data_IF_112287799880
#
_entry.id   IF_112287799880
#
_cell.length_a   1.000
_cell.length_b   1.000
_cell.length_c   1.000
_cell.angle_alpha   90.00
_cell.angle_beta   90.00
_cell.angle_gamma   90.00
#
_symmetry.space_group_name_H-M   'P 1'
#
loop_
_entity.id
_entity.type
_entity.pdbx_description
1 polymer ?
#
# COMPACT_ATOMS: atom_id res chain seq x y z
N UNK A 1 -23.00 -5.56 36.64
CA UNK A 1 -21.84 -6.22 36.62
C UNK A 1 -21.77 -8.15 35.90
N UNK A 2 -20.99 -8.41 35.02
CA UNK A 2 -20.17 -8.13 34.26
C UNK A 2 -19.94 -8.79 32.85
N UNK A 3 -19.31 -7.78 32.07
CA UNK A 3 -18.19 -8.38 30.91
C UNK A 3 -18.71 -9.40 29.88
N UNK A 4 -18.47 -9.26 29.13
CA UNK A 4 -17.46 -9.48 27.82
C UNK A 4 -17.12 -11.15 28.06
N UNK A 5 -17.06 -12.25 27.16
CA UNK A 5 -16.81 -11.57 25.77
C UNK A 5 -15.78 -12.70 24.75
N UNK A 6 -16.75 -13.26 23.97
CA UNK A 6 -15.92 -14.43 23.14
C UNK A 6 -16.95 -14.70 22.03
N UNK A 7 -16.47 -14.04 20.70
CA UNK A 7 -16.54 -14.66 19.18
C UNK A 7 -15.93 -14.28 18.02
N UNK A 8 -14.84 -14.49 18.35
CA UNK A 8 -13.81 -14.19 17.13
C UNK A 8 -13.48 -15.31 16.66
N UNK A 9 -14.78 -15.92 15.63
CA UNK A 9 -14.07 -17.23 14.06
C UNK A 9 -15.57 -16.83 13.23
N UNK A 10 -15.47 -15.54 12.33
CA UNK A 10 -15.85 -15.43 11.10
C UNK A 10 -15.12 -14.49 10.52
N UNK A 11 -13.79 -14.69 9.75
CA UNK A 11 -13.33 -13.61 9.12
C UNK A 11 -12.48 -14.14 7.92
N UNK A 12 -13.39 -14.86 6.90
CA UNK A 12 -12.18 -15.22 6.01
C UNK A 12 -13.00 -15.53 4.88
N UNK A 13 -14.31 -14.97 4.64
CA UNK A 13 -15.44 -15.60 3.28
C UNK A 13 -16.09 -13.92 2.91
N UNK A 14 -15.60 -12.73 3.24
CA UNK A 14 -16.18 -12.00 2.34
C UNK A 14 -15.10 -10.81 1.40
N UNK A 15 -14.87 -11.62 0.68
CA UNK A 15 -14.05 -11.25 -0.51
C UNK A 15 -14.56 -11.57 -1.94
N UNK A 16 -16.06 -11.49 -1.97
CA UNK A 16 -16.40 -11.15 -3.18
C UNK A 16 -17.98 -10.68 -3.60
N UNK A 17 -17.76 -9.54 -3.05
CA UNK A 17 -19.18 -8.65 -2.95
C UNK A 17 -18.78 -7.51 -3.40
N UNK A 18 -18.86 -7.05 -4.93
CA UNK A 18 -18.08 -6.11 -5.20
C UNK A 18 -18.55 -4.76 -4.61
N UNK A 19 -17.43 -3.97 -4.03
CA UNK A 19 -18.13 -2.65 -3.17
C UNK A 19 -18.63 -1.74 -4.29
N UNK A 20 -20.25 -1.81 -4.84
CA UNK A 20 -20.84 -0.62 -5.61
C UNK A 20 -21.52 0.37 -4.57
N UNK A 21 -20.15 1.47 -4.08
CA UNK A 21 -20.23 2.25 -3.00
C UNK A 21 -21.82 2.99 -4.14
N UNK A 22 -22.51 3.07 -3.68
CA UNK A 22 -23.84 3.73 -4.77
C UNK A 22 -23.40 5.35 -5.15
N UNK A 23 -22.36 5.62 -5.60
CA UNK A 23 -22.06 7.24 -6.05
C UNK A 23 -23.55 7.87 -5.94
N UNK A 24 -23.85 8.81 -5.26
CA UNK A 24 -24.83 9.63 -4.76
C UNK A 24 -24.98 9.96 -6.24
N UNK A 25 -26.46 9.83 -6.70
CA UNK A 25 -26.94 9.88 -7.81
C UNK A 25 -26.67 11.59 -8.61
N UNK A 26 -27.45 11.93 -6.94
CA UNK A 26 -26.82 13.86 -7.95
C UNK A 26 -25.65 13.90 -7.08
N UNK A 27 -25.10 15.20 -8.00
CA UNK A 27 -23.70 15.89 -7.48
C UNK A 27 -23.85 17.38 -7.62
N UNK A 28 -23.63 17.56 -6.39
CA UNK A 28 -23.72 18.92 -6.13
C UNK A 28 -22.45 19.73 -6.63
N UNK A 29 -22.08 20.82 -6.97
CA UNK A 29 -21.12 21.80 -7.33
C UNK A 29 -22.13 23.19 -6.92
N UNK A 30 -21.37 24.32 -6.16
CA UNK A 30 -21.43 25.44 -6.12
C UNK A 30 -22.73 25.61 -6.22
N UNK A 31 -23.78 26.12 -6.55
CA UNK A 31 -25.31 26.61 -6.62
C UNK A 31 -25.65 25.41 -7.77
N UNK A 32 -25.06 24.89 -8.16
CA UNK A 32 -26.23 23.28 -9.22
C UNK A 32 -26.00 21.64 -8.16
N UNK A 33 -26.86 21.03 -8.72
CA UNK A 33 -27.11 19.89 -8.81
C UNK A 33 -27.29 19.02 -10.06
N UNK A 34 -26.55 18.06 -10.36
CA UNK A 34 -26.71 17.21 -11.48
C UNK A 34 -27.06 16.06 -11.23
N UNK A 35 -27.97 15.71 -11.60
CA UNK A 35 -28.21 14.23 -11.65
C UNK A 35 -28.15 13.28 -13.05
N UNK A 36 -27.30 12.68 -12.40
CA UNK A 36 -26.16 11.58 -13.39
C UNK A 36 -26.88 10.76 -14.11
N UNK A 37 -27.93 9.94 -13.31
CA UNK A 37 -28.80 8.97 -13.98
C UNK A 37 -29.78 9.40 -15.05
N UNK A 38 -30.23 10.74 -14.62
CA UNK A 38 -31.41 11.40 -15.66
C UNK A 38 -30.79 12.46 -16.55
N UNK A 39 -29.28 12.58 -16.15
CA UNK A 39 -28.63 13.85 -16.97
C UNK A 39 -29.46 15.33 -16.83
N UNK A 40 -30.16 15.68 -15.73
CA UNK A 40 -30.72 16.95 -15.88
C UNK A 40 -30.48 17.90 -14.12
N UNK A 41 -29.91 19.10 -14.97
CA UNK A 41 -29.52 20.12 -14.50
C UNK A 41 -30.49 20.77 -13.56
N UNK A 42 -30.14 21.45 -11.96
CA UNK A 42 -30.71 22.59 -11.32
C UNK A 42 -29.86 23.20 -10.62
N UNK A 43 -29.98 24.37 -10.70
CA UNK A 43 -30.06 25.57 -10.41
C UNK A 43 -30.55 26.29 -9.71
N UNK A 44 -30.30 26.15 -7.91
CA UNK A 44 -31.34 26.76 -7.01
C UNK A 44 -32.03 26.18 -7.02
N UNK A 45 -32.42 24.90 -7.06
CA UNK A 45 -33.65 23.82 -7.38
C UNK A 45 -34.66 24.06 -8.12
N UNK A 46 -33.79 24.54 -9.70
CA UNK A 46 -34.97 24.83 -10.51
C UNK A 46 -34.31 24.31 -11.62
N UNK A 47 -34.88 23.46 -12.57
CA UNK A 47 -34.53 22.96 -13.44
C UNK A 47 -33.59 23.49 -14.65
N UNK A 48 -32.92 23.38 -14.96
CA UNK A 48 -32.25 24.21 -16.18
C UNK A 48 -32.48 23.41 -17.59
N UNK A 49 -32.67 24.24 -19.04
CA UNK A 49 -32.66 23.01 -19.57
C UNK A 49 -31.44 23.17 -20.32
N UNK A 50 -31.45 21.69 -20.44
CA UNK A 50 -29.57 21.72 -21.03
C UNK A 50 -30.07 20.84 -21.74
N UNK A 51 -29.64 20.52 -22.97
CA UNK A 51 -29.83 19.48 -23.82
C UNK A 51 -29.51 18.17 -23.83
N UNK A 52 -29.83 16.86 -24.21
CA UNK A 52 -29.51 15.57 -23.95
C UNK A 52 -28.07 15.55 -24.24
N UNK A 53 -27.07 15.81 -25.44
CA UNK A 53 -26.04 15.66 -25.50
C UNK A 53 -25.08 16.54 -24.81
N UNK A 54 -25.27 17.62 -24.55
CA UNK A 54 -24.53 18.93 -23.68
C UNK A 54 -24.30 18.04 -22.39
N UNK A 55 -25.90 17.72 -22.04
CA UNK A 55 -26.27 16.73 -20.04
C UNK A 55 -25.33 16.10 -20.41
N UNK A 56 -25.03 15.00 -21.46
CA UNK A 56 -24.76 13.49 -20.99
C UNK A 56 -22.85 14.04 -20.94
N UNK A 57 -22.44 15.14 -21.78
CA UNK A 57 -21.05 15.45 -21.93
C UNK A 57 -20.59 16.02 -20.23
N UNK A 58 -21.40 16.92 -19.49
CA UNK A 58 -21.67 17.14 -18.51
C UNK A 58 -21.29 16.07 -17.14
N UNK A 59 -22.09 14.76 -17.05
CA UNK A 59 -22.53 13.90 -16.60
C UNK A 59 -20.86 13.33 -16.61
N UNK A 60 -20.19 12.82 -17.95
CA UNK A 60 -19.18 12.35 -17.74
C UNK A 60 -17.49 13.02 -17.41
N UNK A 61 -17.73 14.44 -17.52
CA UNK A 61 -16.94 15.26 -17.01
C UNK A 61 -17.00 15.44 -15.33
N UNK A 62 -18.10 15.25 -14.68
CA UNK A 62 -18.18 15.47 -13.40
C UNK A 62 -18.12 13.91 -12.89
N UNK A 63 -18.28 13.25 -13.89
CA UNK A 63 -17.92 11.61 -13.05
C UNK A 63 -16.59 11.37 -13.21
N UNK A 64 -15.75 12.17 -13.56
CA UNK A 64 -14.19 12.47 -13.12
C UNK A 64 -13.58 13.30 -12.80
N UNK A 65 -13.79 14.18 -11.56
CA UNK A 65 -13.28 15.26 -11.64
C UNK A 65 -12.03 15.56 -11.35
N UNK A 66 -10.85 16.85 -12.04
CA UNK A 66 -9.95 17.07 -12.25
C UNK A 66 -8.91 16.03 -13.29
N UNK A 67 -9.81 15.00 -13.94
CA UNK A 67 -9.37 14.70 -15.28
C UNK A 67 -9.36 15.25 -16.68
N UNK A 68 -8.71 15.17 -17.04
CA UNK A 68 -8.70 15.64 -18.55
C UNK A 68 -9.13 14.42 -19.34
N UNK A 69 -10.44 14.69 -19.83
CA UNK A 69 -10.68 13.82 -20.69
C UNK A 69 -10.94 14.18 -22.39
N UNK A 70 -10.29 13.30 -22.45
CA UNK A 70 -10.06 13.47 -24.18
C UNK A 70 -10.81 13.81 -25.52
N UNK A 71 -10.25 14.20 -26.00
CA UNK A 71 -11.59 14.67 -27.18
C UNK A 71 -12.00 13.48 -28.34
N UNK A 72 -10.82 12.62 -28.34
CA UNK A 72 -11.44 11.12 -28.69
C UNK A 72 -12.50 10.41 -27.61
N UNK A 73 -11.99 10.21 -26.25
CA UNK A 73 -13.09 9.87 -25.28
C UNK A 73 -14.35 10.30 -25.37
N UNK A 74 -13.97 11.42 -25.09
CA UNK A 74 -15.60 12.28 -25.61
C UNK A 74 -16.98 11.62 -26.47
N UNK A 75 -15.54 11.79 -28.19
CA UNK A 75 -16.42 11.35 -28.93
C UNK A 75 -16.78 9.73 -28.41
N UNK A 76 -15.66 8.67 -28.31
CA UNK A 76 -16.50 7.66 -28.09
C UNK A 76 -18.14 7.20 -27.07
N UNK A 77 -17.63 8.03 -25.87
CA UNK A 77 -18.55 8.07 -24.94
C UNK A 77 -19.98 8.74 -25.31
N UNK A 78 -20.30 9.76 -26.33
CA UNK A 78 -21.29 10.51 -26.75
C UNK A 78 -22.07 10.22 -27.77
N UNK A 79 -21.17 9.43 -28.75
CA UNK A 79 -21.19 9.08 -30.37
C UNK A 79 -21.02 7.83 -30.49
N UNK A 80 -21.63 6.28 -30.45
CA UNK A 80 -21.38 5.30 -31.14
C UNK A 80 -21.31 5.38 -32.63
N UNK A 81 -20.11 4.40 -33.04
CA UNK A 81 -19.85 4.20 -34.43
C UNK A 81 -20.90 4.50 -35.24
N UNK A 82 -20.47 5.52 -36.22
CA UNK A 82 -21.94 5.19 -37.64
C UNK A 82 -22.75 7.00 -37.93
N UNK A 83 -22.55 7.93 -36.92
CA UNK A 83 -23.08 8.60 -37.37
C UNK A 83 -21.77 9.95 -37.67
N UNK A 84 -22.04 10.15 -39.25
CA UNK A 84 -21.60 11.55 -39.96
C UNK A 84 -21.52 12.63 -39.37
N UNK A 85 -21.30 13.12 -38.17
CA UNK A 85 -21.23 14.37 -37.57
C UNK A 85 -20.15 15.12 -37.97
N UNK A 86 -19.61 15.91 -37.75
CA UNK A 86 -18.53 17.27 -37.49
C UNK A 86 -17.95 17.43 -36.12
N UNK A 87 -17.57 15.87 -35.55
CA UNK A 87 -17.65 15.40 -34.12
C UNK A 87 -16.93 16.68 -33.32
N UNK A 88 -15.95 17.38 -33.74
CA UNK A 88 -14.99 18.45 -33.24
C UNK A 88 -15.91 19.44 -32.96
N UNK A 89 -16.89 20.56 -34.40
CA UNK A 89 -17.53 21.70 -33.91
C UNK A 89 -18.75 20.74 -32.94
N UNK A 90 -19.28 19.40 -32.81
CA UNK A 90 -20.27 19.04 -32.53
C UNK A 90 -19.82 19.22 -30.74
N UNK A 91 -18.66 18.90 -29.94
CA UNK A 91 -17.78 18.90 -28.97
C UNK A 91 -17.79 20.01 -28.59
N UNK A 92 -17.54 21.57 -29.64
CA UNK A 92 -17.19 23.07 -29.41
C UNK A 92 -18.80 23.32 -28.75
N UNK A 93 -19.74 22.60 -29.67
CA UNK A 93 -21.54 23.38 -29.37
C UNK A 93 -22.06 23.03 -28.06
N UNK A 94 -21.20 21.43 -27.86
CA UNK A 94 -22.10 20.84 -26.43
C UNK A 94 -21.43 21.82 -25.39
N UNK A 95 -20.25 22.09 -25.31
CA UNK A 95 -19.58 22.75 -23.81
C UNK A 95 -20.01 24.46 -24.01
N UNK A 96 -19.98 24.82 -25.23
CA UNK A 96 -20.44 25.98 -25.64
C UNK A 96 -22.05 26.18 -24.49
N UNK A 97 -22.66 25.15 -24.63
CA UNK A 97 -23.81 25.11 -24.09
C UNK A 97 -24.29 24.84 -23.15
N UNK A 98 -22.59 24.10 -22.41
CA UNK A 98 -22.79 23.89 -20.74
C UNK A 98 -22.34 25.13 -20.21
N UNK A 99 -21.22 25.86 -20.91
CA UNK A 99 -21.16 26.91 -20.29
C UNK A 99 -21.71 28.32 -19.88
N UNK A 100 -22.70 28.48 -21.11
CA UNK A 100 -24.16 29.25 -20.86
C UNK A 100 -24.49 28.73 -20.03
N UNK A 101 -25.16 27.25 -19.97
CA UNK A 101 -26.41 26.71 -18.95
C UNK A 101 -25.26 26.86 -17.49
N UNK A 102 -24.18 26.81 -17.20
CA UNK A 102 -23.38 27.14 -15.62
C UNK A 102 -23.10 28.28 -15.59
N UNK A 103 -23.46 29.28 -16.33
CA UNK A 103 -22.88 31.23 -16.43
C UNK A 103 -21.25 30.50 -16.60
N UNK A 104 -20.35 30.13 -17.12
CA UNK A 104 -19.09 29.76 -17.11
C UNK A 104 -18.22 30.51 -17.99
N UNK A 105 -17.39 31.38 -17.44
CA UNK A 105 -16.17 32.33 -18.83
C UNK A 105 -15.16 31.39 -19.34
N UNK A 106 -15.33 31.61 -20.64
CA UNK A 106 -14.02 30.75 -21.12
C UNK A 106 -12.94 31.24 -20.95
N UNK A 107 -12.51 32.70 -20.41
CA UNK A 107 -11.76 32.88 -19.98
C UNK A 107 -11.34 32.74 -18.82
N UNK A 108 -11.84 32.69 -18.20
CA UNK A 108 -12.09 32.84 -16.46
C UNK A 108 -12.97 31.48 -16.08
N UNK A 109 -12.77 30.26 -16.18
CA UNK A 109 -13.32 29.15 -16.25
C UNK A 109 -13.69 29.05 -14.65
N UNK A 110 -14.54 28.63 -13.86
CA UNK A 110 -14.87 28.14 -13.00
C UNK A 110 -15.30 26.57 -12.92
N UNK A 111 -15.90 26.14 -13.64
CA UNK A 111 -15.93 24.48 -14.21
C UNK A 111 -15.55 24.23 -15.01
N UNK A 112 -15.48 24.62 -16.38
CA UNK A 112 -15.08 23.56 -17.47
C UNK A 112 -13.82 24.17 -18.14
N UNK A 113 -12.42 23.86 -17.84
CA UNK A 113 -11.45 24.23 -18.24
C UNK A 113 -11.05 23.28 -19.26
N UNK A 114 -10.55 24.25 -20.49
CA UNK A 114 -10.04 23.86 -22.01
C UNK A 114 -8.50 23.67 -22.10
N UNK A 115 -8.22 22.26 -21.86
CA UNK A 115 -6.75 21.67 -22.04
C UNK A 115 -5.98 22.31 -23.71
N UNK A 116 -5.63 22.96 -24.14
CA UNK A 116 -5.17 22.84 -25.32
C UNK A 116 -4.37 21.91 -25.97
N UNK A 117 -5.03 20.85 -26.87
CA UNK A 117 -4.85 20.22 -27.57
C UNK A 117 -5.00 18.90 -26.85
N UNK A 118 -5.50 18.65 -25.81
CA UNK A 118 -5.58 17.29 -25.12
C UNK A 118 -7.09 17.73 -24.34
N UNK A 119 -8.15 18.10 -24.83
CA UNK A 119 -9.44 18.47 -24.08
C UNK A 119 -9.98 19.01 -23.30
N UNK A 120 -11.07 18.33 -22.42
CA UNK A 120 -11.75 19.27 -21.43
C UNK A 120 -11.44 18.64 -20.04
N UNK A 121 -11.57 19.54 -19.06
CA UNK A 121 -11.18 19.21 -17.74
C UNK A 121 -12.12 20.02 -16.86
N UNK A 122 -13.12 18.93 -15.89
CA UNK A 122 -13.59 19.72 -14.53
C UNK A 122 -13.27 20.50 -13.04
N UNK A 123 -13.32 21.47 -13.12
CA UNK A 123 -12.64 22.06 -12.26
C UNK A 123 -13.32 22.32 -11.20
N UNK A 124 -14.74 22.09 -11.12
CA UNK A 124 -15.85 22.53 -10.30
C UNK A 124 -15.20 22.12 -8.96
N UNK A 125 -15.57 22.44 -7.62
CA UNK A 125 -15.38 22.05 -6.45
C UNK A 125 -16.96 21.15 -5.88
N UNK A 126 -16.64 19.39 -6.23
CA UNK A 126 -17.98 19.15 -5.87
C UNK A 126 -18.41 18.79 -4.13
N UNK A 127 -18.94 18.92 -3.54
CA UNK A 127 -19.41 18.83 -2.20
C UNK A 127 -19.35 17.71 -1.71
N UNK A 128 -19.87 16.60 -2.28
CA UNK A 128 -19.38 15.31 -1.88
C UNK A 128 -17.79 14.97 -2.06
N UNK A 129 -17.09 15.30 -3.02
CA UNK A 129 -15.60 15.52 -2.49
C UNK A 129 -15.13 16.37 -1.56
N UNK A 130 -15.65 17.12 -1.06
CA UNK A 130 -15.04 18.10 0.16
C UNK A 130 -15.12 17.44 1.39
N UNK A 131 -16.54 16.33 1.57
CA UNK A 131 -16.73 15.91 2.55
C UNK A 131 -15.49 14.55 2.65
N UNK A 132 -15.35 13.84 1.49
CA UNK A 132 -14.33 12.46 1.00
C UNK A 132 -13.01 12.90 1.64
N UNK A 133 -12.48 14.65 0.92
CA UNK A 133 -11.13 14.84 1.20
C UNK A 133 -10.89 15.63 2.48
N UNK A 134 -12.20 16.10 3.10
CA UNK A 134 -12.13 16.62 4.60
C UNK A 134 -11.79 15.17 5.40
N UNK A 135 -12.93 14.15 5.44
CA UNK A 135 -12.52 12.56 6.09
C UNK A 135 -11.17 12.03 5.70
N UNK A 136 -10.91 12.44 4.60
CA UNK A 136 -9.40 11.61 4.31
C UNK A 136 -8.06 13.20 5.47
N UNK A 137 -8.59 14.20 5.20
CA UNK A 137 -7.70 15.02 5.74
C UNK A 137 -8.04 14.55 7.21
N UNK A 138 -9.32 14.32 8.02
CA UNK A 138 -8.89 14.43 9.67
C UNK A 138 -8.57 13.26 10.04
N UNK A 139 -8.59 12.10 8.54
CA UNK A 139 -8.06 10.38 8.46
C UNK A 139 -6.44 10.77 9.12
N UNK A 140 -5.58 11.29 8.04
CA UNK A 140 -4.29 11.66 7.63
C UNK A 140 -4.01 12.45 9.03
N UNK A 141 -4.87 13.23 9.95
CA UNK A 141 -4.09 14.07 10.99
C UNK A 141 -4.38 13.46 12.22
N UNK A 142 -5.49 12.41 12.03
CA UNK A 142 -5.40 11.47 13.30
C UNK A 142 -4.20 10.22 13.11
N UNK A 143 -4.18 9.70 12.05
CA UNK A 143 -2.91 8.77 11.41
C UNK A 143 -1.80 8.94 11.37
N UNK A 144 -1.44 9.96 11.60
CA UNK A 144 0.01 10.98 11.25
C UNK A 144 0.36 11.34 12.74
N UNK A 145 0.04 10.63 13.82
CA UNK A 145 0.28 10.61 14.88
C UNK A 145 1.34 8.93 15.56
N UNK A 146 1.17 8.16 14.73
CA UNK A 146 1.63 7.09 14.83
C UNK A 146 3.20 7.50 14.17
N UNK A 147 4.15 8.06 14.15
CA UNK A 147 5.49 8.18 13.80
C UNK A 147 6.02 6.82 13.13
N UNK A 148 5.87 6.43 12.28
CA UNK A 148 6.31 4.90 11.72
C UNK A 148 7.81 5.32 11.63
N UNK A 149 8.19 4.50 12.68
CA UNK A 149 9.52 4.70 12.99
C UNK A 149 10.90 4.63 11.56
N UNK A 150 10.98 4.92 10.71
CA UNK A 150 12.08 5.16 9.43
C UNK A 150 13.47 5.22 10.15
N UNK A 151 13.89 3.87 10.31
CA UNK A 151 15.40 3.88 10.59
C UNK A 151 16.14 4.18 9.07
N UNK A 152 17.33 5.22 9.41
CA UNK A 152 18.46 5.18 8.23
C UNK A 152 18.32 3.76 7.95
N UNK A 153 18.69 3.71 6.24
CA UNK A 153 19.27 2.53 5.55
C UNK A 153 19.88 1.86 6.16
N UNK A 154 21.52 2.37 6.42
CA UNK A 154 22.38 2.05 6.76
C UNK A 154 22.34 1.51 8.47
N UNK A 155 21.52 2.12 9.26
CA UNK A 155 21.49 1.66 10.56
C UNK A 155 20.41 0.47 10.38
N UNK A 156 19.22 0.15 9.55
CA UNK A 156 18.39 -0.74 9.50
C UNK A 156 19.45 -2.06 9.27
N UNK A 157 20.08 -1.55 8.19
CA UNK A 157 21.13 -2.86 7.22
C UNK A 157 21.95 -3.33 8.34
N UNK A 158 22.86 -2.73 9.46
CA UNK A 158 23.35 -3.16 10.19
C UNK A 158 22.49 -4.28 11.31
N UNK A 159 21.71 -3.44 12.12
CA UNK A 159 20.68 -4.24 12.69
C UNK A 159 20.24 -5.31 12.14
N UNK A 160 19.98 -5.39 10.86
CA UNK A 160 20.00 -6.93 10.54
C UNK A 160 20.99 -7.70 10.17
N UNK A 161 21.91 -7.68 9.17
CA UNK A 161 22.93 -8.24 10.09
C UNK A 161 23.60 -9.06 11.20
N UNK A 162 23.81 -7.82 12.21
CA UNK A 162 23.56 -8.37 13.73
C UNK A 162 23.45 -9.17 13.91
N UNK A 163 21.80 -9.33 13.69
CA UNK A 163 20.77 -10.47 14.32
C UNK A 163 20.31 -11.57 13.71
N UNK A 164 21.20 -11.64 11.99
CA UNK A 164 21.08 -12.64 11.38
C UNK A 164 22.77 -13.54 11.68
N UNK A 165 23.89 -12.86 12.19
CA UNK A 165 25.20 -13.38 12.50
C UNK A 165 24.42 -14.05 14.22
N UNK A 166 23.92 -13.55 15.11
CA UNK A 166 23.52 -14.04 16.01
C UNK A 166 22.53 -15.61 15.99
N UNK A 167 21.64 -15.27 14.95
CA UNK A 167 20.91 -16.63 14.31
C UNK A 167 21.98 -17.79 14.11
N UNK A 168 23.12 -16.94 13.06
CA UNK A 168 23.75 -18.40 12.50
C UNK A 168 24.91 -18.78 13.61
N UNK A 169 25.36 -18.00 14.61
CA UNK A 169 25.98 -18.33 15.64
C UNK A 169 24.87 -19.77 16.25
N UNK A 170 24.15 -19.15 16.89
CA UNK A 170 22.65 -20.10 17.30
C UNK A 170 22.73 -21.40 16.69
N UNK A 171 22.59 -21.73 15.97
CA UNK A 171 22.57 -22.39 14.43
C UNK A 171 23.31 -23.36 14.82
N UNK A 172 24.56 -22.99 14.36
CA UNK A 172 26.02 -23.64 14.68
C UNK A 172 26.29 -24.31 15.74
N UNK A 173 26.00 -23.19 16.72
CA UNK A 173 26.34 -24.01 18.10
C UNK A 173 25.39 -25.30 18.29
N UNK A 174 24.10 -25.13 17.80
CA UNK A 174 23.53 -26.09 17.97
C UNK A 174 23.64 -27.16 17.29
N UNK A 175 23.67 -27.44 15.74
CA UNK A 175 24.34 -28.03 15.15
C UNK A 175 25.63 -28.97 15.42
N UNK A 176 26.89 -27.87 16.14
CA UNK A 176 27.65 -28.60 16.52
C UNK A 176 27.66 -29.67 17.89
N UNK A 177 26.64 -29.22 18.68
CA UNK A 177 26.54 -29.74 19.82
C UNK A 177 25.13 -31.23 19.60
N UNK A 178 24.93 -31.14 18.26
CA UNK A 178 23.52 -32.19 17.90
C UNK A 178 24.01 -33.86 18.69
N UNK A 179 24.70 -34.15 19.15
CA UNK A 179 25.08 -35.57 20.17
C UNK A 179 24.34 -35.10 21.32
N UNK A 180 24.42 -34.22 22.06
CA UNK A 180 23.75 -33.31 23.16
C UNK A 180 22.34 -32.80 23.43
N UNK A 181 21.64 -32.50 22.19
CA UNK A 181 20.80 -32.35 21.49
C UNK A 181 20.13 -33.84 21.93
N UNK A 182 20.51 -34.67 21.15
CA UNK A 182 19.89 -35.85 20.47
C UNK A 182 19.34 -36.16 22.17
N UNK A 183 20.41 -36.29 22.78
CA UNK A 183 20.05 -36.72 24.32
C UNK A 183 19.02 -36.52 24.93
N UNK A 184 19.00 -35.01 25.03
CA UNK A 184 17.79 -34.20 25.89
C UNK A 184 16.66 -34.51 25.13
N UNK A 185 16.57 -34.74 23.94
CA UNK A 185 15.17 -34.75 22.69
C UNK A 185 14.65 -36.00 23.57
N UNK A 186 15.49 -37.13 23.58
CA UNK A 186 15.18 -38.41 24.43
C UNK A 186 15.02 -38.73 25.43
N UNK A 187 15.47 -38.26 26.79
CA UNK A 187 15.53 -38.08 27.64
C UNK A 187 13.89 -37.02 28.35
N UNK A 188 13.87 -36.28 27.40
CA UNK A 188 12.27 -36.04 27.20
C UNK A 188 11.40 -36.27 26.60
N UNK A 189 11.75 -37.92 26.12
CA UNK A 189 10.70 -38.24 25.36
C UNK A 189 10.14 -38.00 23.82
N UNK A 190 10.97 -37.30 22.89
CA UNK A 190 10.61 -37.13 21.84
C UNK A 190 11.98 -37.14 21.18
N UNK A 191 12.60 -37.97 20.72
CA UNK A 191 13.71 -38.44 19.78
C UNK A 191 13.42 -38.13 18.54
N UNK A 192 12.00 -37.94 18.21
CA UNK A 192 11.49 -37.95 16.50
C UNK A 192 11.88 -36.84 15.87
N UNK A 193 11.90 -35.50 17.04
CA UNK A 193 12.33 -34.30 17.14
C UNK A 193 13.13 -33.96 16.44
N UNK A 194 14.37 -34.67 16.44
CA UNK A 194 15.61 -34.68 15.81
C UNK A 194 16.38 -34.70 14.73
N UNK A 195 15.52 -35.23 13.68
CA UNK A 195 15.71 -35.43 12.41
C UNK A 195 14.90 -34.27 12.17
N UNK A 196 13.91 -34.00 12.35
CA UNK A 196 13.14 -32.34 11.71
C UNK A 196 13.91 -31.09 11.91
N UNK A 197 14.63 -31.02 13.52
CA UNK A 197 15.31 -29.53 13.89
C UNK A 197 16.26 -29.88 12.44
N UNK A 198 16.97 -31.04 12.22
CA UNK A 198 18.80 -31.28 11.65
C UNK A 198 18.24 -30.50 10.36
N UNK A 199 17.09 -31.33 9.76
CA UNK A 199 16.31 -31.07 8.32
C UNK A 199 16.05 -29.91 8.01
N UNK A 200 15.65 -28.94 8.95
CA UNK A 200 15.17 -27.47 8.78
C UNK A 200 16.78 -26.40 9.57
N UNK A 201 17.82 -26.72 10.11
CA UNK A 201 18.44 -26.38 10.49
C UNK A 201 19.19 -26.26 8.92
N UNK A 202 19.25 -27.31 8.01
CA UNK A 202 19.94 -27.48 6.83
C UNK A 202 18.98 -26.99 5.86
N UNK A 203 18.23 -26.25 5.88
CA UNK A 203 17.44 -25.60 5.10
C UNK A 203 17.23 -23.86 5.33
N UNK A 204 17.45 -23.97 6.55
CA UNK A 204 17.19 -22.01 7.10
C UNK A 204 18.70 -21.46 7.16
N UNK A 205 19.56 -22.21 6.97
CA UNK A 205 21.17 -21.99 7.66
C UNK A 205 21.43 -21.16 5.69
N UNK A 206 21.25 -21.75 4.76
CA UNK A 206 21.30 -21.14 3.24
C UNK A 206 20.48 -20.19 2.72
N UNK A 207 19.31 -20.23 3.26
CA UNK A 207 18.01 -18.69 3.18
C UNK A 207 18.67 -17.50 4.15
N UNK A 208 19.32 -17.87 5.65
CA UNK A 208 19.77 -16.42 6.28
C UNK A 208 20.97 -16.36 5.09
N UNK A 209 21.67 -16.86 5.31
CA UNK A 209 23.12 -16.34 3.93
C UNK A 209 22.65 -15.96 2.87
N UNK A 210 21.58 -16.31 2.25
CA UNK A 210 20.97 -15.84 1.21
C UNK A 210 20.51 -14.29 1.64
N UNK A 211 19.96 -14.31 2.77
CA UNK A 211 19.21 -12.77 2.95
C UNK A 211 20.41 -11.51 3.75
N UNK A 212 21.42 -12.35 4.06
CA UNK A 212 23.16 -11.62 4.71
C UNK A 212 23.44 -11.47 3.12
N UNK A 213 23.66 -11.88 2.76
CA UNK A 213 24.28 -11.98 1.23
C UNK A 213 23.47 -10.68 0.09
N UNK A 214 22.28 -11.01 0.33
CA UNK A 214 20.86 -9.67 -0.67
C UNK A 214 20.85 -8.77 -0.37
N UNK A 215 21.21 -8.43 1.69
CA UNK A 215 20.81 -7.12 1.88
C UNK A 215 22.19 -6.34 2.28
N UNK A 216 23.55 -7.18 2.01
CA UNK A 216 24.46 -6.72 2.50
C UNK A 216 25.22 -6.25 1.13
N UNK A 217 24.32 -6.68 -0.14
CA UNK A 217 24.97 -5.99 -1.53
C UNK A 217 23.79 -4.76 -2.00
N UNK A 218 22.59 -4.50 -0.56
CA UNK A 218 21.79 -3.21 -0.80
C UNK A 218 20.96 -3.50 -2.21
N UNK A 219 20.44 -4.82 -2.26
CA UNK A 219 19.42 -5.33 -3.62
C UNK A 219 18.09 -4.44 -3.34
N UNK A 220 17.84 -3.61 -4.44
CA UNK A 220 16.45 -2.94 -4.46
C UNK A 220 15.26 -3.74 -3.96
N UNK A 221 15.72 -5.27 -4.81
CA UNK A 221 13.93 -5.96 -4.25
C UNK A 221 14.25 -7.23 -3.07
N UNK A 222 15.01 -6.57 -2.38
CA UNK A 222 15.62 -7.67 -1.05
C UNK A 222 14.34 -7.44 -0.11
N UNK A 223 14.00 -6.58 0.12
CA UNK A 223 12.39 -6.75 0.64
C UNK A 223 11.40 -7.15 0.60
N UNK A 224 11.17 -7.03 -0.98
CA UNK A 224 10.04 -7.50 -1.49
C UNK A 224 10.20 -9.36 -1.97
N UNK A 225 11.11 -10.03 -1.84
CA UNK A 225 11.57 -11.11 -1.84
C UNK A 225 11.54 -11.76 -0.49
N UNK A 226 12.20 -11.05 0.52
CA UNK A 226 11.81 -11.54 2.19
C UNK A 226 10.31 -11.62 2.22
N UNK A 227 9.53 -10.83 2.14
CA UNK A 227 8.55 -10.84 2.50
C UNK A 227 7.47 -11.55 2.03
N UNK A 228 8.07 -12.39 0.83
CA UNK A 228 7.48 -13.09 -0.21
C UNK A 228 7.75 -14.74 0.51
N UNK A 229 9.34 -14.64 1.65
CA UNK A 229 9.97 -16.15 1.85
C UNK A 229 9.28 -15.93 3.17
N UNK A 230 8.77 -14.99 3.84
CA UNK A 230 8.61 -15.02 5.46
C UNK A 230 7.49 -16.23 6.30
N UNK A 231 6.08 -16.14 5.24
CA UNK A 231 4.93 -16.96 5.44
C UNK A 231 5.71 -18.52 5.59
N UNK A 232 6.85 -18.88 4.82
CA UNK A 232 6.98 -20.24 5.09
C UNK A 232 8.36 -20.14 6.05
N UNK A 233 9.11 -18.87 6.43
CA UNK A 233 10.15 -19.32 7.29
C UNK A 233 9.50 -19.54 8.84
N UNK A 234 8.58 -18.12 9.10
CA UNK A 234 8.02 -18.34 10.02
C UNK A 234 8.09 -19.18 10.92
N UNK A 235 7.31 -20.24 10.73
CA UNK A 235 6.89 -21.64 11.73
C UNK A 235 8.36 -22.15 11.86
N UNK A 236 9.12 -22.48 10.64
CA UNK A 236 10.42 -22.98 11.42
C UNK A 236 11.43 -21.95 12.15
N UNK A 237 11.08 -20.55 12.74
CA UNK A 237 11.98 -20.15 13.58
C UNK A 237 11.18 -20.20 14.54
N UNK A 238 10.36 -20.12 14.81
CA UNK A 238 9.64 -20.49 15.98
C UNK A 238 9.96 -21.71 16.60
N UNK A 239 9.69 -23.21 15.66
CA UNK A 239 10.23 -24.44 15.85
C UNK A 239 11.76 -24.53 16.56
N UNK A 240 12.77 -23.39 15.76
CA UNK A 240 13.72 -23.58 16.58
C UNK A 240 14.34 -22.27 17.58
N UNK A 241 13.23 -21.30 17.87
CA UNK A 241 13.46 -20.58 19.18
C UNK A 241 13.98 -20.81 20.49
N UNK A 242 13.50 -22.31 20.68
CA UNK A 242 14.23 -22.77 22.05
C UNK A 242 15.19 -23.58 21.89
N UNK A 243 15.86 -23.42 20.86
CA UNK A 243 17.30 -23.94 20.82
C UNK A 243 18.23 -23.77 21.82
N UNK A 244 18.25 -22.69 22.31
CA UNK A 244 19.48 -22.37 23.64
C UNK A 244 19.10 -23.11 24.64
N UNK A 245 17.90 -23.95 24.68
CA UNK A 245 17.14 -24.77 26.13
C UNK A 245 18.23 -26.17 26.24
N UNK A 246 18.38 -26.48 24.64
CA UNK A 246 19.20 -27.46 24.09
C UNK A 246 20.73 -27.19 24.60
N UNK A 247 21.26 -26.41 24.63
CA UNK A 247 22.70 -26.02 24.96
C UNK A 247 22.84 -25.47 26.49
N UNK A 248 21.31 -25.10 27.09
CA UNK A 248 21.46 -25.02 28.43
C UNK A 248 22.08 -25.55 29.05
N UNK A 249 22.75 -26.70 29.39
CA UNK A 249 23.89 -27.77 30.07
C UNK A 249 25.39 -27.18 29.64
N UNK A 250 25.93 -26.46 29.12
CA UNK A 250 27.00 -25.86 28.60
C UNK A 250 26.88 -23.71 28.98
N UNK A 251 26.16 -23.77 29.01
CA UNK A 251 25.49 -21.98 29.12
C UNK A 251 24.50 -21.46 30.14
N UNK A 252 24.32 -22.07 30.71
CA UNK A 252 23.62 -22.33 31.93
C UNK A 252 22.01 -21.79 31.63
N UNK A 253 20.77 -22.10 32.25
CA UNK A 253 19.40 -22.24 31.98
C UNK A 253 19.24 -20.58 32.29
N UNK A 254 19.67 -19.21 32.70
CA UNK A 254 19.82 -18.03 32.68
C UNK A 254 19.53 -17.82 31.17
N UNK A 255 20.93 -17.87 30.42
CA UNK A 255 21.23 -17.59 29.31
C UNK A 255 20.08 -17.80 28.16
N UNK A 256 19.90 -18.90 28.36
CA UNK A 256 19.46 -20.18 27.33
C UNK A 256 17.91 -19.19 26.96
N UNK A 257 17.31 -18.96 28.35
CA UNK A 257 15.91 -18.63 28.51
C UNK A 257 16.16 -16.88 27.70
N UNK A 258 17.13 -16.22 27.98
CA UNK A 258 17.17 -14.42 27.78
C UNK A 258 17.33 -14.95 26.44
N UNK A 259 17.67 -15.85 25.70
CA UNK A 259 18.45 -15.99 24.20
C UNK A 259 17.00 -16.64 23.61
N UNK A 260 16.41 -17.05 23.96
CA UNK A 260 15.25 -18.02 23.37
C UNK A 260 14.17 -16.72 23.39
N UNK A 261 14.40 -15.72 24.34
CA UNK A 261 13.12 -14.87 24.34
C UNK A 261 13.55 -14.23 22.97
N UNK A 262 14.90 -13.43 23.56
CA UNK A 262 15.92 -12.78 22.19
C UNK A 262 15.18 -13.29 20.69
N UNK A 263 15.17 -14.73 20.27
CA UNK A 263 14.75 -15.37 19.39
C UNK A 263 13.36 -15.77 18.76
N UNK A 264 12.56 -15.40 19.85
CA UNK A 264 10.93 -15.62 19.34
C UNK A 264 10.91 -13.98 18.44
N UNK A 265 11.39 -13.25 18.84
CA UNK A 265 11.13 -11.75 18.45
C UNK A 265 11.41 -11.37 17.46
N UNK A 266 12.53 -11.47 16.63
CA UNK A 266 12.81 -11.05 15.53
C UNK A 266 12.18 -11.29 13.75
N UNK A 267 11.30 -12.16 14.00
CA UNK A 267 10.67 -12.20 13.05
C UNK A 267 10.02 -10.94 12.24
N UNK A 268 9.00 -10.23 13.71
CA UNK A 268 8.13 -9.23 13.62
C UNK A 268 9.42 -8.06 13.39
N UNK A 269 10.43 -7.93 13.96
CA UNK A 269 11.49 -6.77 14.23
C UNK A 269 12.31 -6.52 12.73
N UNK A 270 12.41 -8.12 12.18
CA UNK A 270 13.10 -8.14 10.75
C UNK A 270 11.90 -7.38 9.80
N UNK A 271 10.49 -7.60 9.79
CA UNK A 271 9.75 -7.25 8.86
C UNK A 271 9.23 -5.92 9.02
N UNK A 272 9.72 -5.28 10.03
CA UNK A 272 9.33 -3.56 10.57
C UNK A 272 10.50 -3.11 10.11
N UNK A 273 12.09 -3.88 10.10
CA UNK A 273 12.98 -3.29 9.43
C UNK A 273 13.34 -3.60 7.85
N UNK A 274 12.85 -4.55 7.64
CA UNK A 274 12.88 -4.35 5.92
C UNK A 274 11.62 -3.39 5.55
N UNK A 275 10.77 -3.07 6.00
CA UNK A 275 9.75 -1.85 5.52
C UNK A 275 10.34 -0.60 5.56
N UNK A 276 11.20 -0.35 6.76
CA UNK A 276 12.21 0.95 6.66
C UNK A 276 13.33 1.08 5.36
N UNK A 277 13.81 -0.22 4.42
CA UNK A 277 14.68 -0.06 3.62
C UNK A 277 14.19 -0.20 2.58
N UNK A 278 13.08 -0.35 2.19
CA UNK A 278 12.37 -0.39 1.21
C UNK A 278 11.19 1.01 1.04
N UNK A 279 11.53 1.65 2.21
CA UNK A 279 10.56 2.98 2.36
C UNK A 279 11.20 4.25 1.32
N UNK A 280 10.56 4.83 0.49
CA UNK A 280 10.68 5.71 -0.56
C UNK A 280 12.03 6.62 -0.22
N UNK A 281 11.25 7.41 0.81
CA UNK A 281 12.57 8.51 1.35
C UNK A 281 13.85 8.03 1.27
N UNK A 282 14.00 6.39 1.61
CA UNK A 282 15.77 5.99 1.51
C UNK A 282 15.72 5.87 0.53
N UNK A 283 15.38 5.91 -1.28
CA UNK A 283 15.59 5.80 -2.25
C UNK A 283 16.22 7.00 -2.86
N UNK A 284 15.57 8.41 -1.78
CA UNK A 284 16.14 9.87 -2.52
C UNK A 284 16.95 9.83 -1.35
N UNK A 285 18.23 9.65 -1.41
CA UNK A 285 19.88 10.72 -0.76
C UNK A 285 20.86 9.71 -0.75
N UNK A 286 22.25 10.25 -0.97
CA UNK A 286 23.03 11.13 -1.68
C UNK A 286 23.83 10.76 -2.81
N UNK A 287 23.16 10.87 -4.15
CA UNK A 287 24.14 11.39 -5.49
C UNK A 287 24.21 12.62 -5.92
N UNK A 288 23.60 13.86 -5.04
CA UNK A 288 23.53 14.87 -5.34
C UNK A 288 24.40 16.24 -4.99
N UNK A 289 25.36 15.65 -5.09
CA UNK A 289 27.08 16.12 -4.61
C UNK A 289 27.98 15.85 -5.71
N UNK A 290 28.36 17.03 -6.29
CA UNK A 290 29.17 17.33 -7.53
C UNK A 290 29.18 17.83 -8.80
N UNK A 291 28.56 18.11 -9.26
CA UNK A 291 28.67 18.93 -10.84
C UNK A 291 27.90 20.33 -11.13
N UNK A 292 28.06 21.20 -10.32
CA UNK A 292 27.58 22.65 -10.39
C UNK A 292 28.89 23.78 -9.88
N UNK A 293 30.48 23.60 -10.54
CA UNK A 293 31.30 24.47 -10.32
C UNK A 293 31.34 25.45 -11.19
N UNK A 294 30.99 26.68 -10.88
CA UNK A 294 30.76 28.25 -11.65
C UNK A 294 31.40 28.03 -13.10
N UNK A 295 30.80 28.56 -14.52
CA UNK A 295 31.18 29.43 -15.07
C UNK A 295 31.14 31.05 -14.23
N UNK A 296 32.40 31.36 -14.78
CA UNK A 296 32.70 32.82 -14.65
C UNK A 296 33.91 33.11 -14.60
#
# INVERSE_FOLDING_TARGET
MLKNGYRILTGSMHRLVGNVQPQPARVRFDNFELDRKTAELYKDGRRLKLQDQPARLLVLLVSRPGTVITRGDIQEALWNEGQFVEFEHAINVAVKKIREALEDDPLKPRFIETVPKKGYRFIGVIETARIESALSRTICDEEVAEREFVLPAMRARILFLAVQIVYLTVYGLTLLNMQDVAGVLAEAGAPWLAIPALVGAAISIPVRLYLVFTVGQGHPAAGKKYRRMLPYLMPWDWVWAPSPFLASQKIGAEWALLLTVLLVYPPISQLILMRSIDHPTNRQSPTAGNAVTDRH
#
